data_IF_033129957845
#
_entry.id   IF_033129957845
#
_cell.length_a   1.000
_cell.length_b   1.000
_cell.length_c   1.000
_cell.angle_alpha   90.00
_cell.angle_beta   90.00
_cell.angle_gamma   90.00
#
_symmetry.space_group_name_H-M   'P 1'
#
loop_
_entity.id
_entity.type
_entity.pdbx_description
1 polymer ?
#
# COMPACT_ATOMS: atom_id res chain seq x y z
N UNK A 1 4.56 22.12 -14.95
CA UNK A 1 5.55 21.20 -14.45
C UNK A 1 5.80 21.24 -13.08
N UNK A 2 5.26 20.62 -12.45
CA UNK A 2 4.93 20.62 -10.74
C UNK A 2 6.18 20.71 -9.77
N UNK A 3 6.89 21.80 -9.79
CA UNK A 3 7.91 21.34 -8.50
C UNK A 3 7.73 20.94 -7.16
N UNK A 4 7.98 19.61 -6.75
CA UNK A 4 7.27 19.93 -5.19
C UNK A 4 8.71 20.77 -5.17
N UNK A 5 8.24 21.28 -3.75
CA UNK A 5 9.48 22.04 -2.84
C UNK A 5 10.43 21.48 -2.81
N UNK A 6 11.33 21.24 -3.10
CA UNK A 6 12.91 20.77 -2.78
C UNK A 6 12.76 20.24 -0.92
N UNK A 7 12.57 18.86 -0.34
CA UNK A 7 12.44 18.41 0.90
C UNK A 7 14.16 18.80 1.33
N UNK A 8 14.21 19.91 1.80
CA UNK A 8 15.34 19.24 2.63
C UNK A 8 15.25 18.67 3.58
N UNK A 9 16.47 17.85 3.40
CA UNK A 9 16.89 16.60 4.04
C UNK A 9 15.71 15.88 4.65
N UNK A 10 15.37 14.82 4.27
CA UNK A 10 14.16 13.96 5.21
C UNK A 10 14.44 13.90 6.54
N UNK A 11 13.51 14.27 7.05
CA UNK A 11 13.67 14.26 8.46
C UNK A 11 13.58 13.52 9.03
N UNK A 12 13.22 12.05 7.91
CA UNK A 12 12.60 10.75 8.86
C UNK A 12 14.33 9.90 8.78
N UNK A 13 13.96 9.48 10.07
CA UNK A 13 14.89 8.41 10.34
C UNK A 13 14.40 7.13 10.71
N UNK A 14 13.43 6.74 10.28
CA UNK A 14 12.13 5.68 10.37
C UNK A 14 12.45 4.28 9.56
N UNK A 15 12.21 3.69 10.47
CA UNK A 15 12.33 2.26 9.32
C UNK A 15 11.14 1.93 8.88
N UNK A 16 11.12 0.90 8.12
CA UNK A 16 9.49 0.74 7.43
C UNK A 16 9.64 0.18 6.09
N UNK A 17 8.38 -0.33 5.51
CA UNK A 17 8.45 -0.67 3.97
C UNK A 17 7.19 -0.16 3.43
N UNK A 18 7.49 0.06 1.54
CA UNK A 18 6.33 0.06 1.18
C UNK A 18 5.97 -1.21 0.04
N UNK A 19 4.61 -0.86 0.35
CA UNK A 19 3.79 -2.36 -0.10
C UNK A 19 3.14 -2.19 -1.31
N UNK A 20 3.71 -2.31 -3.07
CA UNK A 20 2.95 -2.20 -3.93
C UNK A 20 2.36 -3.15 -4.38
N UNK A 21 1.37 -3.45 -5.66
CA UNK A 21 0.78 -4.58 -5.51
C UNK A 21 0.68 -4.44 -7.60
N UNK A 22 1.30 -5.72 -7.84
CA UNK A 22 1.87 -5.98 -9.47
C UNK A 22 0.43 -5.89 -10.07
N UNK A 23 -0.79 -5.92 -9.43
CA UNK A 23 -1.68 -5.16 -10.17
C UNK A 23 -3.01 -5.18 -9.00
N UNK A 24 -4.23 -4.72 -9.58
CA UNK A 24 -5.24 -4.90 -8.45
C UNK A 24 -5.70 -6.56 -7.70
N UNK A 25 -5.72 -6.59 -6.14
CA UNK A 25 -6.55 -7.44 -5.87
C UNK A 25 -5.29 -8.86 -5.29
N UNK A 26 -4.11 -8.12 -5.47
CA UNK A 26 -3.12 -9.40 -5.75
C UNK A 26 -2.98 -9.67 -3.65
N UNK A 27 -3.27 -9.06 -3.20
CA UNK A 27 -3.68 -9.64 -1.50
C UNK A 27 -2.76 -8.20 -0.61
N UNK A 28 -2.60 -7.08 -1.29
CA UNK A 28 -1.27 -6.32 -1.05
C UNK A 28 -1.65 -6.09 0.78
N UNK A 29 -2.90 -5.75 1.04
CA UNK A 29 -3.80 -5.83 2.20
C UNK A 29 -3.46 -6.99 2.92
N UNK A 30 -3.41 -7.75 2.52
CA UNK A 30 -3.41 -9.40 3.78
C UNK A 30 -1.66 -9.32 3.86
N UNK A 31 -1.21 -9.17 3.09
CA UNK A 31 0.52 -8.93 3.74
C UNK A 31 0.91 -7.79 4.41
N UNK A 32 0.49 -6.55 3.79
CA UNK A 32 0.67 -5.10 5.12
C UNK A 32 -0.06 -5.95 6.54
N UNK A 33 -0.77 -6.70 6.34
CA UNK A 33 -1.69 -7.14 8.13
C UNK A 33 -0.97 -8.01 8.41
N UNK A 34 -0.48 -9.28 8.23
CA UNK A 34 0.93 -9.71 9.03
C UNK A 34 2.03 -9.45 8.81
N UNK A 35 2.69 -8.36 7.92
CA UNK A 35 3.82 -7.68 8.53
C UNK A 35 3.27 -6.59 9.68
N UNK A 36 2.16 -5.99 9.59
CA UNK A 36 2.13 -5.14 11.07
C UNK A 36 1.25 -5.72 12.12
N UNK A 37 1.03 -6.96 11.91
CA UNK A 37 0.97 -8.01 13.23
C UNK A 37 1.92 -8.44 13.81
N UNK A 38 2.91 -8.65 12.66
CA UNK A 38 4.32 -9.73 13.11
C UNK A 38 5.15 -8.51 14.31
N UNK A 39 4.94 -7.33 13.30
CA UNK A 39 5.30 -6.11 14.05
C UNK A 39 5.21 -5.90 15.62
N UNK A 40 4.02 -5.22 15.72
CA UNK A 40 2.91 -5.27 16.86
C UNK A 40 3.58 -6.91 18.17
N UNK A 41 2.87 -7.80 17.42
CA UNK A 41 3.66 -9.41 18.30
C UNK A 41 4.86 -8.82 18.84
N UNK A 42 5.40 -7.96 18.50
CA UNK A 42 7.52 -8.41 18.62
C UNK A 42 7.39 -6.77 19.71
N UNK A 43 6.33 -6.35 19.95
CA UNK A 43 6.60 -5.02 20.19
C UNK A 43 6.94 -3.96 20.03
N UNK A 44 6.88 -4.01 18.49
CA UNK A 44 7.41 -2.60 17.59
C UNK A 44 6.56 -2.02 17.57
N UNK A 45 6.22 -0.48 18.18
CA UNK A 45 5.55 0.47 17.49
C UNK A 45 5.76 0.79 15.93
N UNK A 46 4.29 0.49 15.60
CA UNK A 46 4.01 0.32 13.84
C UNK A 46 2.86 1.20 13.73
N UNK A 47 2.65 1.68 12.45
CA UNK A 47 1.77 2.44 11.71
C UNK A 47 1.76 2.24 10.25
N UNK A 48 0.34 1.22 10.10
CA UNK A 48 0.02 1.29 8.21
C UNK A 48 -0.34 2.70 7.90
N UNK A 49 0.00 3.16 6.45
CA UNK A 49 -0.39 4.38 5.37
C UNK A 49 -0.64 3.96 4.62
N UNK A 50 -2.29 4.43 4.27
CA UNK A 50 -2.85 4.19 2.74
C UNK A 50 -2.98 5.92 2.34
N UNK A 51 -2.20 6.00 1.57
CA UNK A 51 -2.45 7.75 0.52
C UNK A 51 -3.87 8.17 -0.08
N UNK A 52 -4.10 6.81 -0.58
CA UNK A 52 -5.98 6.51 -1.47
C UNK A 52 -6.39 5.71 -1.02
N UNK A 53 -7.74 5.85 -0.52
CA UNK A 53 -8.41 4.87 -1.17
C UNK A 53 -9.80 4.81 -1.93
N UNK A 54 -9.83 3.97 -2.92
CA UNK A 54 -11.42 3.96 -3.40
C UNK A 54 -12.14 2.81 -2.71
N UNK A 55 -13.39 3.32 -2.49
CA UNK A 55 -14.46 2.57 -1.56
C UNK A 55 -15.94 2.15 -1.85
N UNK A 56 -16.73 0.81 -1.99
CA UNK A 56 -17.89 0.66 -2.44
C UNK A 56 -18.36 0.32 -1.22
N UNK A 57 -20.13 0.05 -0.92
CA UNK A 57 -20.38 -0.05 -0.11
C UNK A 57 -20.20 -1.42 0.43
N UNK A 58 -20.44 -2.37 0.20
CA UNK A 58 -19.26 -3.83 0.10
C UNK A 58 -18.10 -3.81 1.27
N UNK A 59 -16.90 -2.79 0.58
CA UNK A 59 -15.95 -2.54 1.47
C UNK A 59 -15.81 -1.84 2.90
N UNK A 60 -16.59 -1.34 2.83
CA UNK A 60 -16.69 -0.55 4.57
C UNK A 60 -16.79 -1.56 6.02
N UNK A 61 -16.12 -0.49 6.75
CA UNK A 61 -16.14 -1.43 8.36
C UNK A 61 -17.31 -0.49 9.17
N UNK A 62 -18.18 -0.78 8.96
CA UNK A 62 -19.45 -0.35 9.75
C UNK A 62 -19.54 1.18 9.07
N UNK A 63 -20.49 1.88 9.73
CA UNK A 63 -21.37 3.16 9.57
C UNK A 63 -20.75 4.25 9.83
N UNK A 64 -19.51 4.55 10.05
CA UNK A 64 -18.61 5.54 10.21
C UNK A 64 -18.80 6.64 9.57
N UNK A 65 -18.87 7.76 9.65
CA UNK A 65 -18.14 8.66 8.56
C UNK A 65 -17.08 9.39 9.29
N UNK A 66 -15.80 9.20 7.92
CA UNK A 66 -15.74 8.80 6.70
C UNK A 66 -15.73 7.23 6.88
N UNK A 67 -16.62 6.66 5.67
CA UNK A 67 -16.73 5.67 5.75
C UNK A 67 -15.25 4.43 5.34
N UNK A 68 -14.86 4.26 6.60
CA UNK A 68 -13.66 3.61 6.48
C UNK A 68 -13.65 2.26 5.44
N UNK A 69 -12.41 2.16 4.60
CA UNK A 69 -12.42 0.76 3.68
C UNK A 69 -11.71 -0.19 4.92
N UNK A 70 -12.64 -1.10 4.99
CA UNK A 70 -12.20 -2.31 5.77
C UNK A 70 -10.82 -2.35 5.87
N UNK A 71 -10.29 -2.97 4.95
CA UNK A 71 -8.61 -2.79 4.73
C UNK A 71 -7.52 -1.66 6.05
N UNK A 72 -7.84 -0.75 5.77
CA UNK A 72 -7.73 0.09 6.37
C UNK A 72 -7.58 -0.17 8.09
N UNK A 73 -8.71 -0.10 8.35
CA UNK A 73 -9.68 -0.47 9.62
C UNK A 73 -8.42 -1.63 10.44
N UNK A 74 -8.61 -2.48 9.18
CA UNK A 74 -7.96 -4.39 9.41
C UNK A 74 -6.40 -4.08 9.89
N UNK A 75 -5.77 -3.49 8.81
CA UNK A 75 -4.70 -2.90 9.08
C UNK A 75 -4.53 -2.10 10.20
N UNK A 76 -5.05 -1.04 11.36
CA UNK A 76 -4.90 -0.55 12.37
C UNK A 76 -5.08 -1.22 13.13
N UNK A 77 -5.87 -2.47 13.04
CA UNK A 77 -5.96 -3.36 14.24
C UNK A 77 -4.94 -4.19 13.99
N UNK A 78 -4.37 -5.00 13.03
CA UNK A 78 -2.60 -5.48 13.56
C UNK A 78 -2.41 -4.73 13.79
N UNK A 79 -1.77 -3.51 13.52
CA UNK A 79 -0.85 -2.42 14.32
C UNK A 79 -1.21 -1.98 15.63
N UNK A 80 -2.14 -2.56 16.72
CA UNK A 80 -3.05 -2.23 17.72
C UNK A 80 -3.40 -0.96 17.90
N UNK A 81 -3.66 0.03 16.81
CA UNK A 81 -4.07 1.41 16.98
C UNK A 81 -5.33 1.60 16.33
N UNK A 82 -6.13 2.66 16.19
CA UNK A 82 -7.76 2.93 15.61
C UNK A 82 -7.33 3.64 14.15
N UNK A 83 -7.70 3.94 13.34
CA UNK A 83 -8.17 4.70 12.00
C UNK A 83 -8.19 6.38 12.29
N UNK A 84 -7.63 6.53 12.14
CA UNK A 84 -7.36 8.03 12.13
C UNK A 84 -7.43 9.17 10.67
N UNK A 85 -7.76 9.88 10.36
CA UNK A 85 -7.76 10.32 8.44
C UNK A 85 -6.12 10.38 8.58
N UNK A 86 -5.21 10.41 8.96
CA UNK A 86 -4.00 10.53 8.51
C UNK A 86 -3.50 8.98 8.25
N UNK A 87 -4.18 8.14 8.69
CA UNK A 87 -3.67 6.90 7.93
C UNK A 87 -4.49 6.96 6.35
N UNK A 88 -5.26 7.16 6.34
CA UNK A 88 -5.84 7.45 5.00
C UNK A 88 -6.56 9.02 4.36
N UNK A 89 -5.32 9.61 4.23
CA UNK A 89 -5.58 11.23 4.56
C UNK A 89 -6.89 11.87 2.83
N UNK A 90 -6.51 10.19 2.19
CA UNK A 90 -7.77 11.00 0.82
C UNK A 90 -8.67 9.53 0.44
N UNK A 91 -9.41 9.88 0.35
CA UNK A 91 -10.98 8.93 0.36
C UNK A 91 -12.02 9.21 -0.81
N UNK A 92 -12.34 7.85 -1.55
CA UNK A 92 -13.34 8.52 -2.97
C UNK A 92 -14.38 7.44 -1.95
N UNK A 93 -15.64 7.77 -1.63
CA UNK A 93 -16.54 6.52 -1.41
C UNK A 93 -17.55 6.82 -2.79
N UNK A 94 -17.74 5.76 -3.12
CA UNK A 94 -18.39 5.39 -4.47
C UNK A 94 -19.49 5.08 -3.95
N UNK A 95 -20.74 5.35 -4.83
CA UNK A 95 -22.64 4.82 -4.07
C UNK A 95 -22.69 3.29 -4.38
N UNK A 96 -21.71 2.67 -5.72
CA UNK A 96 -21.37 1.17 -6.05
C UNK A 96 -20.42 1.08 -7.04
N UNK A 97 -19.81 -0.05 -7.17
CA UNK A 97 -19.05 -0.38 -8.11
C UNK A 97 -19.06 -0.10 -9.49
N UNK A 98 -19.96 0.05 -10.37
CA UNK A 98 -20.52 0.33 -11.47
C UNK A 98 -20.30 2.00 -11.77
N UNK A 99 -20.60 3.29 -10.59
CA UNK A 99 -20.65 4.38 -10.83
C UNK A 99 -18.99 5.16 -11.09
N UNK A 100 -18.72 5.72 -11.92
CA UNK A 100 -17.39 6.17 -12.41
C UNK A 100 -17.62 7.85 -11.28
N UNK A 101 -18.41 8.01 -10.68
CA UNK A 101 -17.81 9.30 -9.69
C UNK A 101 -18.23 9.09 -8.41
N UNK A 102 -17.29 9.65 -7.43
CA UNK A 102 -17.74 9.82 -5.92
C UNK A 102 -17.46 10.44 -5.00
N UNK A 103 -17.84 10.55 -3.86
CA UNK A 103 -17.40 11.06 -2.83
C UNK A 103 -15.78 11.67 -2.49
N UNK A 104 -15.65 12.51 -3.09
CA UNK A 104 -14.07 12.88 -2.46
C UNK A 104 -13.86 13.18 -0.54
N UNK A 105 -13.59 12.86 0.23
CA UNK A 105 -13.03 13.01 1.38
C UNK A 105 -11.59 13.44 1.34
N UNK A 106 -10.81 14.36 2.21
CA UNK A 106 -9.56 14.89 2.25
C UNK A 106 -9.63 15.32 4.00
N UNK A 107 -8.50 14.68 4.57
CA UNK A 107 -8.67 14.95 5.92
C UNK A 107 -9.68 14.20 6.86
N UNK A 108 -10.70 13.51 6.42
CA UNK A 108 -11.84 12.87 6.81
C UNK A 108 -12.70 13.76 6.84
N UNK A 109 -12.41 14.86 6.10
CA UNK A 109 -13.95 16.34 5.36
C UNK A 109 -14.50 15.72 3.92
N UNK A 110 -15.45 15.66 3.31
CA UNK A 110 -16.23 15.65 2.35
C UNK A 110 -15.86 16.62 1.19
N UNK A 111 -15.48 16.78 0.30
CA UNK A 111 -15.29 17.69 -0.77
C UNK A 111 -15.85 18.23 -1.39
N UNK A 112 -16.73 16.97 -2.22
CA UNK A 112 -17.51 17.42 -3.67
C UNK A 112 -17.43 15.78 -4.47
N UNK A 113 -17.87 15.84 -5.22
CA UNK A 113 -17.86 14.49 -6.00
C UNK A 113 -16.29 14.63 -7.34
N UNK A 114 -15.98 13.24 -7.04
CA UNK A 114 -14.58 13.63 -8.19
C UNK A 114 -14.76 12.51 -9.21
N UNK A 115 -14.49 12.05 -10.21
CA UNK A 115 -14.19 10.52 -10.82
C UNK A 115 -13.40 9.88 -10.58
N UNK A 116 -13.84 8.85 -10.84
CA UNK A 116 -13.28 7.60 -10.48
C UNK A 116 -13.00 6.47 -11.95
N UNK A 117 -11.20 6.43 -11.61
CA UNK A 117 -11.05 5.55 -13.31
C UNK A 117 -10.73 4.12 -12.61
N UNK A 118 -11.56 3.33 -13.40
CA UNK A 118 -12.10 1.98 -13.56
C UNK A 118 -12.64 2.09 -11.79
N UNK A 119 -12.58 0.70 -11.27
CA UNK A 119 -13.62 1.04 -9.85
C UNK A 119 -12.71 0.89 -8.85
N UNK A 120 -11.44 1.52 -8.48
CA UNK A 120 -10.63 1.68 -7.79
C UNK A 120 -9.34 2.61 -7.80
N UNK A 121 -9.31 3.85 -8.85
CA UNK A 121 -8.46 4.43 -8.66
C UNK A 121 -8.92 6.12 -8.60
N UNK A 122 -8.38 6.86 -8.09
CA UNK A 122 -8.05 8.16 -8.36
C UNK A 122 -7.35 8.25 -9.34
N UNK A 123 -7.33 8.83 -10.00
CA UNK A 123 -6.70 9.66 -11.14
C UNK A 123 -6.25 11.50 -10.76
N UNK A 124 -4.99 11.26 -10.51
CA UNK A 124 -5.14 13.12 -9.69
C UNK A 124 -5.09 14.07 -10.68
N UNK A 125 -4.09 13.78 -12.12
CA UNK A 125 -4.40 14.29 -13.05
C UNK A 125 -5.96 14.85 -13.55
N UNK A 126 -6.97 13.83 -13.45
CA UNK A 126 -8.11 14.53 -13.56
C UNK A 126 -8.56 15.56 -13.22
N UNK A 127 -8.46 15.42 -11.24
CA UNK A 127 -8.47 16.70 -10.72
C UNK A 127 -8.28 17.93 -11.14
N UNK A 128 -9.48 19.23 -10.46
CA UNK A 128 -9.09 20.51 -10.57
C UNK A 128 -7.70 20.64 -9.98
N UNK A 129 -6.87 21.74 -10.30
CA UNK A 129 -5.12 21.96 -9.34
C UNK A 129 -5.71 21.92 -7.90
N UNK A 130 -6.50 22.95 -7.96
CA UNK A 130 -6.84 23.21 -5.98
C UNK A 130 -7.53 22.08 -5.26
N UNK A 131 -7.91 20.88 -5.88
CA UNK A 131 -8.00 19.73 -5.20
C UNK A 131 -6.99 18.60 -5.08
N UNK A 132 -6.32 18.84 -6.53
CA UNK A 132 -5.04 17.94 -6.34
C UNK A 132 -4.36 18.31 -5.29
N UNK A 133 -3.69 19.79 -5.19
CA UNK A 133 -2.96 20.41 -3.93
C UNK A 133 -3.49 19.50 -2.89
N UNK A 134 -4.82 19.50 -2.79
CA UNK A 134 -5.33 19.46 -1.10
C UNK A 134 -5.00 18.09 -0.80
N UNK A 135 -5.31 17.23 -2.03
CA UNK A 135 -5.08 15.53 -1.98
C UNK A 135 -3.57 15.28 -1.19
N UNK A 136 -2.45 16.31 -2.03
CA UNK A 136 -1.03 15.85 -2.22
C UNK A 136 -0.44 16.40 -0.91
N UNK A 137 -0.79 17.28 -0.26
CA UNK A 137 -0.68 18.03 0.45
C UNK A 137 -1.28 17.45 2.41
N UNK A 138 -2.64 16.70 1.94
CA UNK A 138 -3.09 15.90 2.83
C UNK A 138 -2.08 14.72 3.24
N UNK A 139 -1.87 13.78 1.74
CA UNK A 139 -0.95 12.73 2.24
C UNK A 139 0.30 13.09 2.65
N UNK A 140 0.68 14.22 2.52
CA UNK A 140 2.25 14.65 2.91
C UNK A 140 2.65 14.87 4.42
N UNK A 141 0.86 15.30 5.01
CA UNK A 141 0.99 16.02 6.20
C UNK A 141 0.47 14.71 7.03
N UNK A 142 0.06 13.74 6.57
CA UNK A 142 -0.56 12.33 7.16
C UNK A 142 0.77 11.45 7.59
N UNK A 143 1.55 11.55 6.36
CA UNK A 143 2.37 10.70 6.52
C UNK A 143 3.74 11.62 7.72
N UNK A 144 3.87 12.37 7.67
CA UNK A 144 5.15 12.74 8.01
C UNK A 144 4.36 12.84 9.95
N UNK A 145 2.98 13.05 10.16
CA UNK A 145 2.55 12.85 11.22
C UNK A 145 2.95 11.37 11.97
N UNK A 146 2.51 10.42 11.34
CA UNK A 146 2.65 9.06 11.37
C UNK A 146 4.15 8.85 11.44
N UNK A 147 5.13 9.32 11.22
CA UNK A 147 6.38 9.44 10.92
C UNK A 147 6.78 9.99 11.77
N UNK A 148 6.80 10.80 12.28
CA UNK A 148 6.69 11.16 13.95
C UNK A 148 6.24 10.45 14.87
N UNK A 149 5.41 9.81 14.95
CA UNK A 149 4.75 9.02 16.37
C UNK A 149 5.28 7.57 16.54
N UNK A 150 5.57 7.27 15.11
CA UNK A 150 5.80 5.50 15.42
C UNK A 150 7.36 5.78 14.47
N UNK A 151 8.49 4.69 14.91
CA UNK A 151 9.77 4.27 14.44
C UNK A 151 9.22 3.31 13.51
N UNK A 152 8.52 2.65 13.05
CA UNK A 152 7.91 1.86 11.83
C UNK A 152 7.00 2.61 11.11
N UNK A 153 6.73 2.40 9.98
CA UNK A 153 5.52 2.58 8.70
C UNK A 153 5.44 1.43 7.80
N UNK A 154 4.51 1.22 7.61
CA UNK A 154 3.80 0.61 6.46
C UNK A 154 3.10 1.12 5.75
N UNK A 155 3.81 1.77 4.47
CA UNK A 155 3.31 2.56 3.17
C UNK A 155 2.74 1.33 2.67
N UNK A 156 1.22 1.58 1.87
CA UNK A 156 0.13 0.47 1.15
C UNK A 156 0.31 1.26 0.18
N UNK A 157 0.19 0.82 -1.47
CA UNK A 157 -0.28 1.28 -2.34
C UNK A 157 -1.42 0.74 -2.89
N UNK A 158 -1.79 1.72 -3.79
CA UNK A 158 -4.09 1.29 -4.25
C UNK A 158 -3.64 0.71 -5.87
N UNK A 159 -4.44 -0.13 -5.74
CA UNK A 159 -4.96 -0.82 -7.26
C UNK A 159 -3.80 -1.58 -7.46
N UNK A 160 -2.95 -1.52 -8.66
CA UNK A 160 -1.59 -1.84 -9.46
C UNK A 160 -0.66 -0.55 -9.47
N UNK A 161 0.37 -1.42 -9.32
CA UNK A 161 1.96 0.44 -9.35
C UNK A 161 1.75 0.86 -11.16
N UNK A 162 1.86 -0.01 -11.60
CA UNK A 162 1.63 0.32 -13.26
C UNK A 162 0.49 0.71 -13.85
N UNK A 163 -1.04 0.97 -13.22
CA UNK A 163 -1.84 1.17 -13.63
C UNK A 163 -2.48 2.77 -14.14
N UNK A 164 -2.06 3.71 -13.41
CA UNK A 164 -2.20 5.25 -13.55
C UNK A 164 -0.41 5.75 -14.47
N UNK A 165 -1.02 6.69 -14.87
CA UNK A 165 0.51 7.72 -15.58
C UNK A 165 1.33 8.10 -14.32
N UNK A 166 2.52 7.68 -14.19
CA UNK A 166 3.70 8.19 -13.32
C UNK A 166 2.96 9.87 -12.47
N UNK A 167 2.85 10.61 -13.42
CA UNK A 167 2.25 11.73 -12.67
C UNK A 167 1.17 12.12 -11.93
N UNK A 168 0.08 11.03 -12.49
CA UNK A 168 -1.30 10.98 -11.37
C UNK A 168 -1.27 10.03 -10.37
N UNK A 169 0.07 9.38 -10.12
CA UNK A 169 -0.47 8.32 -9.38
C UNK A 169 0.30 8.53 -7.51
N UNK A 170 -0.53 9.07 -7.10
CA UNK A 170 -0.38 9.64 -5.57
C UNK A 170 0.56 8.54 -4.62
N UNK A 171 -0.16 7.28 -4.80
CA UNK A 171 -0.36 6.02 -3.67
C UNK A 171 1.04 5.12 -4.30
N UNK A 172 1.00 5.05 -5.59
CA UNK A 172 1.91 3.77 -5.90
C UNK A 172 3.20 4.53 -6.44
N UNK A 173 3.49 5.93 -6.60
CA UNK A 173 4.71 6.65 -7.17
C UNK A 173 5.02 7.93 -6.48
N UNK A 174 4.07 9.09 -6.27
CA UNK A 174 4.48 10.48 -5.64
C UNK A 174 5.36 9.80 -4.19
N UNK A 175 4.13 9.06 -3.57
CA UNK A 175 4.16 8.88 -2.06
C UNK A 175 5.25 8.40 -1.28
N UNK A 176 5.79 6.65 -2.74
CA UNK A 176 6.80 6.42 -2.25
C UNK A 176 8.25 6.52 -2.72
N UNK A 177 7.77 7.68 -3.42
CA UNK A 177 9.36 8.82 -3.71
C UNK A 177 9.94 9.50 -2.66
N UNK A 178 8.53 10.19 -1.91
CA UNK A 178 8.61 10.89 -0.91
C UNK A 178 9.05 10.18 0.58
N UNK A 179 8.63 9.33 0.46
CA UNK A 179 8.73 8.45 1.48
C UNK A 179 10.60 7.84 1.68
N UNK A 180 10.96 7.43 0.85
CA UNK A 180 12.17 6.72 0.14
C UNK A 180 12.09 5.39 0.97
N UNK A 181 11.07 4.82 1.68
CA UNK A 181 11.06 3.38 1.76
C UNK A 181 11.71 2.46 1.14
N UNK A 182 12.18 1.12 1.47
CA UNK A 182 12.15 0.11 0.36
C UNK A 182 10.88 -0.42 0.36
N UNK A 183 10.98 -0.98 -1.01
CA UNK A 183 9.99 -1.24 -1.77
C UNK A 183 9.80 -2.87 -1.80
N UNK A 184 8.35 -3.34 -1.42
CA UNK A 184 8.46 -4.58 -2.36
C UNK A 184 7.33 -4.53 -2.98
N UNK A 185 6.89 -5.68 -4.19
CA UNK A 185 5.88 -5.59 -4.87
C UNK A 185 5.20 -6.53 -4.95
N UNK A 186 3.94 -7.02 -4.10
CA UNK A 186 2.95 -7.96 -3.91
C UNK A 186 2.44 -8.79 -5.47
N UNK A 187 2.65 -9.56 -5.97
CA UNK A 187 2.43 -10.38 -6.82
C UNK A 187 1.20 -11.85 -6.55
N UNK A 188 0.36 -12.10 -7.19
CA UNK A 188 -0.28 -13.48 -6.91
C UNK A 188 0.51 -14.77 -7.47
N UNK A 189 0.55 -15.96 -6.98
CA UNK A 189 1.08 -16.80 -7.47
C UNK A 189 -0.18 -17.41 -8.62
N UNK A 190 -1.40 -17.08 -8.53
CA UNK A 190 -2.44 -17.39 -9.47
C UNK A 190 -2.52 -16.83 -10.38
N UNK A 191 -1.87 -15.23 -10.43
CA UNK A 191 -2.23 -14.54 -11.48
C UNK A 191 -0.58 -13.74 -11.93
N UNK A 192 0.37 -14.57 -12.03
CA UNK A 192 1.73 -13.54 -12.13
C UNK A 192 1.97 -13.87 -13.80
N UNK A 193 1.20 -12.47 -14.14
CA UNK A 193 1.47 -11.83 -16.11
C UNK A 193 2.68 -11.20 -15.67
N UNK A 194 3.83 -11.96 -17.41
CA UNK A 194 4.59 -11.42 -17.30
C UNK A 194 4.01 -9.69 -18.17
N UNK A 195 3.18 -9.86 -18.75
CA UNK A 195 2.87 -8.48 -19.43
C UNK A 195 2.54 -7.34 -18.14
N UNK A 196 1.94 -7.92 -17.03
CA UNK A 196 1.84 -7.02 -15.76
C UNK A 196 3.53 -6.45 -15.28
N UNK A 197 3.88 -7.50 -15.31
CA UNK A 197 5.74 -7.40 -14.72
C UNK A 197 6.35 -5.91 -16.05
N UNK A 198 5.87 -6.11 -16.99
CA UNK A 198 6.39 -4.93 -18.19
C UNK A 198 5.67 -3.76 -17.87
N UNK A 199 4.60 -4.05 -17.83
CA UNK A 199 3.90 -2.41 -17.39
C UNK A 199 4.17 -1.54 -16.22
N UNK A 200 4.23 -2.74 -14.90
CA UNK A 200 5.06 -2.29 -13.82
C UNK A 200 6.23 -1.72 -14.56
N UNK A 201 7.24 -1.73 -14.85
CA UNK A 201 8.68 -1.52 -15.08
C UNK A 201 8.85 -0.98 -15.89
N UNK A 202 7.94 -0.37 -16.67
CA UNK A 202 7.53 1.04 -17.82
C UNK A 202 7.31 1.95 -17.03
N UNK A 203 6.76 1.74 -16.25
CA UNK A 203 5.78 2.96 -15.27
C UNK A 203 7.39 3.30 -13.93
N UNK A 204 8.19 2.58 -13.75
CA UNK A 204 8.90 2.80 -12.68
C UNK A 204 10.37 4.11 -13.04
N UNK A 205 10.11 5.07 -11.87
CA UNK A 205 10.72 6.03 -12.48
C UNK A 205 12.64 5.05 -11.73
N UNK A 206 13.33 5.96 -11.93
CA UNK A 206 14.26 5.46 -12.10
C UNK A 206 14.60 5.64 -9.84
N UNK A 207 14.71 6.84 -9.74
CA UNK A 207 13.86 6.52 -8.02
C UNK A 207 13.18 5.71 -7.06
N UNK A 208 12.00 5.08 -7.60
CA UNK A 208 11.34 4.25 -7.48
C UNK A 208 11.61 2.80 -7.63
N UNK A 209 12.58 3.03 -8.81
CA UNK A 209 13.41 1.52 -9.03
C UNK A 209 14.45 1.16 -8.01
N UNK A 210 14.94 2.27 -8.04
CA UNK A 210 16.43 2.36 -6.98
C UNK A 210 15.93 1.51 -5.13
N UNK A 211 14.84 1.89 -5.13
CA UNK A 211 14.09 1.58 -3.77
C UNK A 211 13.17 0.32 -3.87
N UNK A 212 13.55 -0.54 -4.88
CA UNK A 212 12.64 -1.79 -5.18
C UNK A 212 13.68 -3.01 -4.79
N UNK A 213 13.44 -3.89 -4.20
CA UNK A 213 13.87 -5.25 -3.68
C UNK A 213 13.56 -6.54 -4.04
N UNK A 214 12.19 -6.83 -4.83
CA UNK A 214 11.71 -7.51 -5.44
C UNK A 214 10.25 -8.18 -5.11
N UNK A 215 10.00 -8.79 -4.99
CA UNK A 215 8.81 -9.78 -5.30
C UNK A 215 8.57 -10.33 -3.88
N UNK A 216 7.08 -10.47 -3.65
CA UNK A 216 6.17 -11.42 -2.49
C UNK A 216 5.16 -12.08 -3.46
N UNK A 217 5.92 -13.12 -3.69
CA UNK A 217 5.02 -14.03 -4.30
C UNK A 217 3.35 -14.58 -2.97
N UNK A 218 2.52 -14.18 -3.36
CA UNK A 218 1.23 -14.11 -2.52
C UNK A 218 -0.07 -15.04 -3.07
N UNK A 219 -0.98 -16.19 -2.14
CA UNK A 219 -1.55 -17.12 -2.30
C UNK A 219 -1.45 -18.12 -3.06
N UNK A 220 -0.21 -18.61 -2.59
CA UNK A 220 0.81 -19.78 -2.47
C UNK A 220 -0.42 -21.26 -2.02
N UNK A 221 -0.53 -21.90 -3.00
CA UNK A 221 -1.59 -22.65 -2.52
C UNK A 221 -0.87 -23.98 -2.97
N UNK A 222 -0.18 -23.80 -4.23
CA UNK A 222 0.43 -25.17 -5.40
C UNK A 222 1.97 -24.79 -4.87
N UNK A 223 2.75 -25.44 -4.78
CA UNK A 223 4.45 -25.10 -4.45
C UNK A 223 4.99 -24.96 -6.24
N UNK A 224 4.72 -26.23 -7.24
CA UNK A 224 5.03 -26.29 -8.26
C UNK A 224 4.76 -25.07 -9.23
N UNK A 225 3.56 -25.02 -8.92
CA UNK A 225 2.47 -23.44 -9.94
C UNK A 225 3.63 -22.14 -9.34
N UNK A 226 3.54 -22.36 -8.19
CA UNK A 226 4.16 -21.26 -7.29
C UNK A 226 5.76 -20.84 -7.57
N UNK A 227 6.35 -21.87 -7.90
CA UNK A 227 7.84 -22.04 -8.61
C UNK A 227 8.01 -21.20 -9.92
N UNK A 228 7.39 -22.12 -10.89
CA UNK A 228 7.08 -21.17 -11.99
C UNK A 228 6.84 -19.80 -12.40
N UNK A 229 5.61 -19.52 -11.58
CA UNK A 229 5.32 -18.33 -11.57
C UNK A 229 7.08 -17.02 -10.66
N UNK A 230 7.35 -17.77 -9.77
CA UNK A 230 8.51 -16.96 -9.32
C UNK A 230 9.70 -16.95 -10.52
N UNK A 231 10.08 -17.94 -11.06
CA UNK A 231 11.25 -18.21 -12.36
C UNK A 231 10.35 -17.03 -13.26
N UNK A 232 8.84 -16.82 -13.50
CA UNK A 232 8.86 -16.18 -14.49
C UNK A 232 9.01 -14.49 -14.25
N UNK A 233 8.62 -14.08 -13.07
CA UNK A 233 8.60 -12.94 -12.49
C UNK A 233 10.24 -12.58 -12.25
N UNK A 234 10.91 -13.49 -11.99
CA UNK A 234 12.08 -13.19 -11.86
C UNK A 234 13.72 -13.15 -13.33
N UNK A 235 12.61 -13.67 -13.94
CA UNK A 235 13.34 -13.64 -15.46
C UNK A 235 12.81 -12.33 -16.19
N UNK A 236 11.65 -11.70 -16.29
CA UNK A 236 10.80 -10.98 -16.89
C UNK A 236 11.12 -9.67 -15.83
N UNK A 237 11.36 -9.41 -14.85
CA UNK A 237 11.92 -8.08 -13.65
C UNK A 237 13.41 -7.65 -13.54
N UNK A 238 14.01 -8.99 -13.61
CA UNK A 238 15.42 -9.44 -13.02
C UNK A 238 15.60 -8.75 -11.67
N UNK A 239 14.69 -9.37 -11.24
CA UNK A 239 14.56 -8.83 -9.26
C UNK A 239 13.84 -10.33 -8.73
N UNK A 240 14.71 -9.99 -7.62
CA UNK A 240 14.36 -11.57 -6.72
C UNK A 240 12.97 -11.45 -6.72
N UNK A 241 12.41 -12.94 -5.97
CA UNK A 241 11.44 -12.89 -4.84
C UNK A 241 12.22 -13.62 -3.66
N UNK A 242 11.62 -12.56 -3.00
CA UNK A 242 11.99 -12.45 -1.41
C UNK A 242 11.40 -13.36 -0.83
N UNK A 243 9.75 -13.94 -0.69
CA UNK A 243 9.28 -14.67 -0.34
C UNK A 243 7.82 -15.07 -0.88
N UNK A 244 7.30 -16.34 0.02
CA UNK A 244 6.50 -16.73 -0.61
C UNK A 244 5.34 -16.95 0.62
N UNK A 245 4.10 -16.75 0.58
CA UNK A 245 2.96 -16.56 1.56
C UNK A 245 1.82 -17.70 1.26
N UNK A 246 1.86 -18.35 1.94
CA UNK A 246 0.77 -19.20 1.53
C UNK A 246 -1.05 -18.39 1.74
N UNK A 247 -1.53 -19.20 1.06
CA UNK A 247 -3.40 -18.26 0.77
C UNK A 247 -3.47 -18.99 2.06
N UNK A 248 -4.10 -17.14 2.60
CA UNK A 248 -5.01 -17.09 4.01
C UNK A 248 -5.88 -16.53 3.71
N UNK A 249 -7.05 -17.53 3.46
CA UNK A 249 -8.30 -16.99 2.95
C UNK A 249 -8.79 -16.41 4.54
N UNK A 250 -10.21 -15.77 4.31
CA UNK A 250 -10.43 -15.20 5.91
C UNK A 250 -11.05 -16.28 7.05
N UNK A 251 -10.91 -16.12 7.59
CA UNK A 251 -11.49 -17.38 8.80
C UNK A 251 -12.74 -18.12 8.22
N UNK A 252 -13.41 -19.21 8.69
CA UNK A 252 -14.61 -19.70 8.53
C UNK A 252 -15.62 -18.81 9.21
N UNK A 253 -16.35 -18.25 8.73
CA UNK A 253 -18.05 -17.30 9.04
C UNK A 253 -18.00 -16.02 9.79
N UNK A 254 -16.14 -15.45 8.98
CA UNK A 254 -15.93 -13.79 8.44
C UNK A 254 -16.91 -12.79 8.59
N UNK A 255 -17.02 -12.62 9.79
CA UNK A 255 -18.59 -11.09 9.51
C UNK A 255 -17.88 -9.82 9.82
N UNK A 256 -16.73 -9.56 9.88
CA UNK A 256 -15.71 -8.35 10.34
C UNK A 256 -16.44 -8.04 11.59
N UNK A 257 -16.38 -9.06 12.42
CA UNK A 257 -16.42 -8.38 13.99
C UNK A 257 -14.87 -8.33 14.25
N UNK A 258 -14.80 -7.66 15.79
CA UNK A 258 -13.67 -6.91 16.26
C UNK A 258 -12.45 -8.66 16.76
N UNK A 259 -13.50 -9.49 16.83
CA UNK A 259 -12.38 -10.92 17.37
C UNK A 259 -12.09 -11.39 16.58
N UNK A 260 -13.13 -11.83 15.34
CA UNK A 260 -12.72 -12.08 13.55
C UNK A 260 -11.61 -11.53 12.60
N UNK A 261 -11.73 -10.10 13.05
CA UNK A 261 -10.51 -9.19 12.76
C UNK A 261 -9.34 -9.51 13.30
N UNK A 262 -9.01 -9.73 14.72
CA UNK A 262 -7.93 -10.33 15.10
C UNK A 262 -7.51 -11.02 15.21
N UNK A 263 -8.65 -12.32 14.91
CA UNK A 263 -7.99 -13.79 14.88
C UNK A 263 -6.93 -13.77 13.11
N UNK A 264 -8.03 -13.14 12.13
CA UNK A 264 -7.58 -13.06 11.19
C UNK A 264 -6.35 -12.23 11.10
N UNK A 265 -6.29 -11.12 11.80
CA UNK A 265 -4.55 -10.77 10.98
C UNK A 265 -3.16 -11.67 12.34
N UNK A 266 -3.67 -12.31 13.27
CA UNK A 266 -3.37 -13.40 13.75
C UNK A 266 -2.89 -14.45 12.60
N UNK A 267 -3.51 -15.14 11.42
CA UNK A 267 -3.06 -16.03 11.04
C UNK A 267 -2.39 -15.08 9.28
N UNK A 268 -2.79 -14.16 9.63
CA UNK A 268 -1.99 -13.56 8.02
C UNK A 268 -0.61 -13.20 8.65
N UNK A 269 -0.64 -12.90 10.16
CA UNK A 269 0.88 -12.98 10.42
C UNK A 269 1.75 -14.27 11.07
N UNK A 270 1.13 -15.61 11.01
CA UNK A 270 2.22 -16.60 11.03
C UNK A 270 2.28 -17.12 9.45
N UNK A 271 1.74 -16.29 8.41
CA UNK A 271 1.73 -16.93 7.14
C UNK A 271 2.97 -15.85 6.52
N UNK A 272 3.01 -14.83 7.05
CA UNK A 272 4.24 -13.63 6.58
C UNK A 272 5.30 -14.31 7.85
N UNK A 273 5.64 -15.00 8.78
CA UNK A 273 6.55 -14.98 9.66
C UNK A 273 7.52 -16.55 8.87
N UNK A 274 5.97 -17.54 8.82
CA UNK A 274 6.50 -18.49 8.13
C UNK A 274 7.48 -18.47 6.76
N UNK A 275 7.16 -17.35 5.96
CA UNK A 275 7.50 -17.00 4.81
C UNK A 275 9.11 -16.64 4.81
N UNK A 276 9.66 -16.14 5.79
CA UNK A 276 10.60 -15.79 6.29
C UNK A 276 10.71 -14.09 5.85
N UNK A 277 10.05 -13.64 5.61
CA UNK A 277 9.62 -12.10 4.80
C UNK A 277 9.84 -11.08 6.13
N UNK A 278 9.97 -11.52 7.51
CA UNK A 278 9.98 -10.68 8.57
C UNK A 278 11.76 -10.63 8.71
N UNK A 279 12.04 -11.86 8.80
CA UNK A 279 13.74 -11.57 8.69
C UNK A 279 14.58 -10.60 7.83
N UNK A 280 14.28 -11.07 6.56
CA UNK A 280 14.23 -9.89 5.37
C UNK A 280 14.42 -8.35 6.08
N UNK A 281 12.97 -8.06 6.66
CA UNK A 281 13.01 -7.25 6.80
C UNK A 281 13.40 -6.36 7.38
N UNK A 282 13.58 -7.38 8.62
CA UNK A 282 14.57 -6.71 9.93
C UNK A 282 15.95 -6.60 9.84
N UNK A 283 16.51 -7.49 8.75
CA UNK A 283 17.80 -7.25 7.94
C UNK A 283 18.05 -5.93 7.16
N UNK A 284 17.22 -5.19 7.10
CA UNK A 284 17.05 -4.08 5.90
C UNK A 284 17.70 -2.57 6.79
N UNK A 285 18.99 -2.28 6.77
CA UNK A 285 19.26 -0.98 7.02
C UNK A 285 18.08 0.14 7.03
N UNK A 286 18.13 1.04 8.24
CA UNK A 286 17.55 1.49 8.79
C UNK A 286 17.25 3.40 7.18
N UNK A 287 15.93 3.99 7.02
CA UNK A 287 16.18 4.50 6.04
C UNK A 287 16.57 5.31 5.26
N UNK A 288 17.67 5.22 4.53
CA UNK A 288 18.29 6.72 4.22
C UNK A 288 17.61 7.54 3.82
N UNK A 289 18.50 8.92 4.47
CA UNK A 289 16.99 10.21 3.76
C UNK A 289 17.80 10.43 2.43
N UNK A 290 16.63 10.62 1.42
CA UNK A 290 16.33 10.71 0.31
C UNK A 290 17.53 11.14 -0.70
N UNK A 291 18.32 10.38 -1.62
CA UNK A 291 18.91 10.63 -2.45
C UNK A 291 18.15 11.15 -3.37
N UNK A 292 17.68 12.38 -3.27
CA UNK A 292 17.32 12.92 -4.02
C UNK A 292 17.89 14.51 -4.21
N UNK A 293 19.47 14.23 -4.66
CA UNK A 293 20.69 15.21 -5.10
C UNK A 293 20.11 15.52 -6.45
N UNK A 294 20.04 16.34 -6.78
CA UNK A 294 19.10 17.65 -7.79
C UNK A 294 20.58 17.10 -8.71
N UNK A 295 19.93 16.85 -9.82
CA UNK A 295 21.08 17.31 -11.21
C UNK A 295 20.09 18.61 -11.48
N UNK A 296 21.27 19.18 -11.70
CA UNK A 296 20.96 20.74 -11.99
C UNK A 296 21.05 20.58 -13.72
#
# INVERSE_FOLDING_TARGET
>A
MLVLKKAASSPFRGQGVTVLGMSAGVGKTAVSIGILRSLSRRGVDCAPFKAVAVVTPDEYAGRSLPPWRRGVVQSCTAAGTVPRWWHNPVLVNLPDARTPVGDLYVRGRRLGRVPVTGADRLDLGSLPDRLRRRCQDAVEEGYRRLAGEVPWLLVEGAAGAGDLPPAADLANRILPELAGLPVIVVASARQADPADVSRLTDRLTPALRALLLGFVLNRVSDHPAADAAAQRLARASRLPVLARITDAPPPLGYDGSPEKIDLMCEYRASCVDESGLMRLLDALPAARPGLVEATR
#
